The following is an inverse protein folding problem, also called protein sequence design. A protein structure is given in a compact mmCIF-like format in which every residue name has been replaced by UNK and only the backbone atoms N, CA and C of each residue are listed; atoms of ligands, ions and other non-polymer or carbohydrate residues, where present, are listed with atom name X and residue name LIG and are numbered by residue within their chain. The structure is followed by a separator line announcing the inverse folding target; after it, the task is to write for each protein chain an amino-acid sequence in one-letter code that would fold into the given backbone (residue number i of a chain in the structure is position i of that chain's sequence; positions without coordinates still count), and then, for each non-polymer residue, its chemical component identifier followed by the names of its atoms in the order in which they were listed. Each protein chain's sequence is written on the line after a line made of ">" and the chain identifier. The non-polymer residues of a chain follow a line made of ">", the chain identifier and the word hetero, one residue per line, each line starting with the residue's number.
data_IF_964793019072
#
_entry.id   IF_964793019072
#
_cell.length_a   1.000
_cell.length_b   1.000
_cell.length_c   1.000
_cell.angle_alpha   90.00
_cell.angle_beta   90.00
_cell.angle_gamma   90.00
#
_symmetry.space_group_name_H-M   'P 1'
#
loop_
_entity.id
_entity.type
_entity.pdbx_description
1 polymer ?
2 non-polymer ?
3 water ?
#
# COMPACT_ATOMS: atom_id res chain seq x y z
N UNK A 2 -12.39 -21.97 13.72
CA UNK A 2 -12.68 -20.88 12.75
C UNK A 2 -14.05 -21.09 12.12
N UNK A 3 -14.70 -19.97 11.79
CA UNK A 3 -16.02 -19.95 11.18
C UNK A 3 -15.88 -19.81 9.66
N UNK A 4 -16.35 -20.81 8.92
CA UNK A 4 -16.34 -20.78 7.43
C UNK A 4 -17.35 -19.82 6.77
N UNK A 5 -18.40 -19.43 7.50
CA UNK A 5 -19.49 -18.59 6.94
C UNK A 5 -20.01 -17.59 8.01
N UNK A 6 -19.14 -16.66 8.43
CA UNK A 6 -19.52 -15.73 9.51
C UNK A 6 -20.61 -14.72 9.14
N UNK A 7 -21.42 -14.35 10.13
CA UNK A 7 -22.46 -13.28 9.95
C UNK A 7 -21.84 -11.88 9.78
N UNK A 8 -20.71 -11.66 10.44
CA UNK A 8 -19.96 -10.40 10.33
C UNK A 8 -18.63 -10.64 9.61
N UNK A 9 -18.33 -9.81 8.61
CA UNK A 9 -17.01 -9.83 7.94
C UNK A 9 -16.16 -8.70 8.48
N UNK A 10 -15.02 -9.08 9.04
CA UNK A 10 -13.99 -8.16 9.52
C UNK A 10 -13.03 -7.86 8.34
N UNK A 11 -13.05 -6.59 7.91
CA UNK A 11 -12.39 -6.10 6.69
C UNK A 11 -11.32 -5.06 7.05
N UNK A 12 -10.04 -5.46 6.93
CA UNK A 12 -8.89 -4.61 7.30
C UNK A 12 -8.35 -3.84 6.08
N UNK A 13 -7.97 -2.59 6.35
CA UNK A 13 -7.40 -1.67 5.36
C UNK A 13 -5.95 -1.33 5.68
N UNK A 14 -5.05 -1.47 4.71
CA UNK A 14 -3.62 -1.15 4.95
C UNK A 14 -3.47 0.27 5.48
N UNK A 15 -2.68 0.48 6.58
CA UNK A 15 -2.58 1.85 7.16
C UNK A 15 -1.49 2.67 6.42
N UNK A 16 -1.78 2.97 5.15
CA UNK A 16 -0.89 3.79 4.30
C UNK A 16 -1.08 5.32 4.49
N UNK A 17 -2.22 5.67 5.10
CA UNK A 17 -2.64 7.05 5.39
C UNK A 17 -3.32 7.08 6.78
N UNK A 18 -3.60 8.31 7.22
CA UNK A 18 -4.49 8.65 8.34
C UNK A 18 -5.73 7.71 8.35
N UNK A 19 -6.01 7.06 9.49
CA UNK A 19 -7.11 6.07 9.59
C UNK A 19 -8.48 6.71 9.21
N UNK A 20 -8.73 7.93 9.68
CA UNK A 20 -9.99 8.64 9.36
C UNK A 20 -10.18 8.83 7.84
N UNK A 21 -9.09 9.20 7.14
CA UNK A 21 -9.10 9.33 5.66
C UNK A 21 -9.49 8.00 4.96
N UNK A 22 -8.92 6.90 5.44
CA UNK A 22 -9.21 5.55 4.88
C UNK A 22 -10.66 5.10 5.09
N UNK A 23 -11.15 5.30 6.32
CA UNK A 23 -12.55 4.94 6.67
C UNK A 23 -13.53 5.74 5.77
N UNK A 24 -13.27 7.04 5.65
CA UNK A 24 -14.03 7.92 4.74
C UNK A 24 -14.06 7.40 3.30
N UNK A 25 -12.87 7.17 2.74
CA UNK A 25 -12.72 6.72 1.33
C UNK A 25 -13.48 5.40 1.05
N UNK A 26 -13.44 4.48 2.01
CA UNK A 26 -14.01 3.12 1.87
C UNK A 26 -15.49 2.98 2.29
N UNK A 27 -16.15 4.06 2.75
CA UNK A 27 -17.53 3.94 3.23
C UNK A 27 -18.48 3.48 2.11
N UNK A 28 -18.37 4.06 0.87
CA UNK A 28 -19.30 3.57 -0.18
C UNK A 28 -19.10 2.11 -0.56
N UNK A 29 -17.83 1.66 -0.54
CA UNK A 29 -17.54 0.22 -0.75
C UNK A 29 -18.16 -0.66 0.35
N UNK A 30 -18.03 -0.22 1.62
CA UNK A 30 -18.66 -0.93 2.75
C UNK A 30 -20.18 -1.14 2.53
N UNK A 31 -20.86 -0.06 2.13
CA UNK A 31 -22.31 -0.11 1.86
C UNK A 31 -22.63 -1.08 0.70
N UNK A 32 -21.87 -0.98 -0.37
CA UNK A 32 -22.02 -1.87 -1.55
C UNK A 32 -21.87 -3.37 -1.16
N UNK A 33 -20.83 -3.67 -0.38
CA UNK A 33 -20.58 -5.05 0.11
C UNK A 33 -21.72 -5.59 1.00
N UNK A 34 -22.22 -4.76 1.91
CA UNK A 34 -23.32 -5.23 2.82
C UNK A 34 -24.54 -5.68 2.02
N UNK A 35 -24.90 -4.84 1.06
CA UNK A 35 -26.01 -5.10 0.08
C UNK A 35 -25.87 -6.40 -0.70
N UNK A 36 -24.72 -6.58 -1.33
CA UNK A 36 -24.52 -7.68 -2.29
C UNK A 36 -24.01 -9.01 -1.69
N UNK A 37 -23.54 -8.97 -0.44
CA UNK A 37 -23.03 -10.18 0.28
C UNK A 37 -23.96 -10.73 1.37
N UNK A 38 -24.91 -9.93 1.83
CA UNK A 38 -25.85 -10.30 2.96
C UNK A 38 -25.07 -10.62 4.24
N UNK A 39 -24.15 -9.71 4.52
CA UNK A 39 -23.30 -9.71 5.71
C UNK A 39 -23.25 -8.31 6.30
N UNK A 40 -22.98 -8.25 7.60
CA UNK A 40 -22.51 -7.02 8.27
C UNK A 40 -20.99 -6.89 8.02
N UNK A 41 -20.56 -5.68 7.70
CA UNK A 41 -19.14 -5.37 7.45
C UNK A 41 -18.60 -4.43 8.55
N UNK A 42 -17.50 -4.85 9.16
CA UNK A 42 -16.74 -4.05 10.13
C UNK A 42 -15.36 -3.65 9.57
N UNK A 43 -15.18 -2.36 9.29
CA UNK A 43 -13.89 -1.84 8.80
C UNK A 43 -12.91 -1.70 9.97
N UNK A 44 -11.67 -2.14 9.71
CA UNK A 44 -10.57 -2.15 10.70
C UNK A 44 -9.34 -1.46 10.11
N UNK A 45 -8.71 -0.57 10.90
CA UNK A 45 -7.37 -0.01 10.54
C UNK A 45 -6.42 -0.27 11.72
N UNK A 46 -5.43 -1.14 11.49
CA UNK A 46 -4.41 -1.48 12.50
C UNK A 46 -3.39 -0.35 12.65
N UNK A 47 -2.58 -0.44 13.72
CA UNK A 47 -1.58 0.61 14.05
C UNK A 47 -0.42 0.72 13.03
N UNK A 48 -0.06 -0.41 12.44
CA UNK A 48 1.07 -0.51 11.48
C UNK A 48 0.91 -1.76 10.56
N UNK A 49 1.85 -1.94 9.63
CA UNK A 49 1.76 -3.04 8.65
C UNK A 49 1.94 -4.43 9.33
N UNK A 50 2.92 -4.54 10.23
CA UNK A 50 3.20 -5.81 10.95
C UNK A 50 1.97 -6.30 11.73
N UNK A 51 1.29 -5.37 12.39
CA UNK A 51 0.08 -5.74 13.18
C UNK A 51 -1.05 -6.27 12.29
N UNK A 52 -1.14 -5.77 11.05
CA UNK A 52 -2.14 -6.27 10.07
C UNK A 52 -1.78 -7.70 9.60
N UNK A 53 -0.50 -7.91 9.28
CA UNK A 53 0.01 -9.24 8.88
C UNK A 53 -0.27 -10.27 10.02
N UNK A 54 0.06 -9.88 11.25
CA UNK A 54 -0.15 -10.76 12.44
C UNK A 54 -1.64 -11.05 12.68
N UNK A 55 -2.50 -10.05 12.55
CA UNK A 55 -3.97 -10.25 12.71
C UNK A 55 -4.49 -11.30 11.72
N UNK A 56 -4.00 -11.21 10.47
CA UNK A 56 -4.37 -12.18 9.43
C UNK A 56 -3.91 -13.62 9.80
N UNK A 57 -2.64 -13.76 10.22
CA UNK A 57 -2.07 -15.09 10.59
C UNK A 57 -2.86 -15.77 11.73
N UNK A 58 -3.33 -14.95 12.67
CA UNK A 58 -4.06 -15.47 13.85
C UNK A 58 -5.59 -15.61 13.66
N UNK A 59 -6.05 -15.35 12.43
CA UNK A 59 -7.49 -15.50 12.03
C UNK A 59 -8.45 -14.44 12.57
N UNK A 60 -7.89 -13.29 12.98
CA UNK A 60 -8.67 -12.18 13.57
C UNK A 60 -9.31 -11.23 12.55
N UNK A 61 -8.97 -11.40 11.28
CA UNK A 61 -9.63 -10.66 10.20
C UNK A 61 -9.96 -11.65 9.04
N UNK A 62 -10.95 -11.26 8.24
CA UNK A 62 -11.51 -12.14 7.19
C UNK A 62 -11.04 -11.74 5.77
N UNK A 63 -11.17 -10.46 5.48
CA UNK A 63 -10.71 -9.82 4.22
C UNK A 63 -9.68 -8.74 4.57
N UNK A 64 -8.70 -8.56 3.68
CA UNK A 64 -7.69 -7.52 3.86
C UNK A 64 -7.30 -6.83 2.53
N UNK A 65 -7.22 -5.49 2.56
CA UNK A 65 -6.68 -4.68 1.46
C UNK A 65 -5.18 -4.46 1.77
N UNK A 66 -4.35 -5.32 1.18
CA UNK A 66 -2.86 -5.33 1.37
C UNK A 66 -2.12 -4.44 0.37
N UNK A 67 -0.89 -4.05 0.74
CA UNK A 67 0.09 -3.59 -0.29
C UNK A 67 0.78 -4.81 -0.91
N UNK A 68 1.47 -4.65 -2.05
CA UNK A 68 2.10 -5.81 -2.69
C UNK A 68 3.10 -6.59 -1.80
N UNK A 69 4.01 -5.88 -1.13
CA UNK A 69 5.04 -6.54 -0.28
C UNK A 69 4.42 -7.15 1.00
N UNK A 70 3.51 -6.41 1.65
CA UNK A 70 2.80 -6.97 2.84
C UNK A 70 1.97 -8.21 2.48
N UNK A 71 1.35 -8.22 1.29
CA UNK A 71 0.63 -9.40 0.78
C UNK A 71 1.59 -10.64 0.70
N UNK A 72 2.75 -10.50 0.01
CA UNK A 72 3.64 -11.67 -0.17
C UNK A 72 4.19 -12.15 1.19
N UNK A 73 4.45 -11.22 2.11
CA UNK A 73 4.87 -11.58 3.49
C UNK A 73 3.76 -12.38 4.20
N UNK A 74 2.53 -11.88 4.15
CA UNK A 74 1.38 -12.58 4.78
C UNK A 74 1.14 -13.98 4.15
N UNK A 75 1.26 -14.06 2.82
CA UNK A 75 1.10 -15.32 2.06
C UNK A 75 2.14 -16.38 2.48
N UNK A 76 3.33 -15.93 2.87
CA UNK A 76 4.40 -16.83 3.34
C UNK A 76 4.16 -17.42 4.75
N UNK A 77 3.26 -16.78 5.50
CA UNK A 77 2.97 -17.10 6.91
C UNK A 77 1.59 -17.72 7.17
N UNK A 78 0.68 -17.61 6.21
CA UNK A 78 -0.76 -17.96 6.41
C UNK A 78 -1.40 -18.36 5.09
N UNK A 79 -2.53 -19.06 5.18
CA UNK A 79 -3.26 -19.54 3.99
C UNK A 79 -4.33 -18.54 3.59
N UNK A 80 -3.96 -17.72 2.59
CA UNK A 80 -4.79 -16.62 2.07
C UNK A 80 -4.79 -16.69 0.55
N UNK A 81 -5.76 -16.03 -0.07
CA UNK A 81 -5.82 -15.95 -1.52
C UNK A 81 -6.19 -14.56 -2.01
N UNK A 82 -5.48 -14.09 -3.06
CA UNK A 82 -5.76 -12.79 -3.67
C UNK A 82 -6.91 -12.93 -4.66
N UNK A 83 -7.74 -11.89 -4.76
CA UNK A 83 -8.93 -11.98 -5.66
C UNK A 83 -9.26 -10.74 -6.52
N UNK A 84 -8.79 -9.54 -6.15
CA UNK A 84 -9.10 -8.33 -6.96
C UNK A 84 -8.09 -7.22 -6.71
N UNK A 85 -7.90 -6.39 -7.73
CA UNK A 85 -7.11 -5.14 -7.64
C UNK A 85 -7.78 -4.07 -8.52
N UNK A 86 -7.61 -2.79 -8.15
CA UNK A 86 -8.26 -1.69 -8.89
C UNK A 86 -7.47 -1.33 -10.17
N UNK A 87 -8.24 -0.98 -11.20
CA UNK A 87 -7.73 -0.36 -12.44
C UNK A 87 -7.93 1.17 -12.32
N UNK A 88 -6.81 1.90 -12.29
CA UNK A 88 -6.77 3.35 -12.05
C UNK A 88 -5.91 3.99 -13.17
N UNK A 89 -6.44 5.04 -13.79
CA UNK A 89 -5.73 5.73 -14.92
C UNK A 89 -5.34 4.77 -16.06
N UNK A 90 -6.23 3.81 -16.31
CA UNK A 90 -6.09 2.89 -17.45
C UNK A 90 -5.05 1.81 -17.33
N UNK A 91 -4.66 1.48 -16.11
CA UNK A 91 -3.63 0.45 -15.90
C UNK A 91 -3.76 -0.23 -14.53
N UNK A 92 -3.32 -1.49 -14.43
CA UNK A 92 -3.43 -2.23 -13.16
C UNK A 92 -2.13 -2.17 -12.35
N UNK A 93 -1.39 -1.08 -12.53
CA UNK A 93 -0.09 -0.86 -11.89
C UNK A 93 -0.01 0.54 -11.26
N UNK A 94 1.02 0.76 -10.45
CA UNK A 94 1.31 2.09 -9.86
C UNK A 94 2.82 2.29 -9.70
N UNK A 95 3.20 3.53 -9.39
CA UNK A 95 4.62 3.95 -9.25
C UNK A 95 4.91 4.61 -7.89
N UNK A 96 6.20 4.50 -7.52
CA UNK A 96 6.81 5.25 -6.41
C UNK A 96 7.35 6.59 -6.96
N UNK A 97 7.27 7.63 -6.12
CA UNK A 97 7.90 8.97 -6.39
C UNK A 97 8.95 9.22 -5.29
N UNK A 98 10.11 9.75 -5.71
CA UNK A 98 11.16 10.21 -4.77
C UNK A 98 11.15 11.76 -4.79
N UNK A 99 11.00 12.33 -3.58
CA UNK A 99 10.85 13.77 -3.38
C UNK A 99 12.02 14.30 -2.52
N UNK A 100 12.31 15.61 -2.63
CA UNK A 100 13.32 16.30 -1.80
C UNK A 100 12.77 17.62 -1.24
N UNK A 101 13.30 17.97 -0.07
CA UNK A 101 13.06 19.29 0.53
C UNK A 101 13.88 20.32 -0.27
N UNK A 102 13.25 21.43 -0.64
CA UNK A 102 13.92 22.51 -1.46
C UNK A 102 15.08 23.21 -0.72
N UNK A 103 15.09 23.10 0.61
CA UNK A 103 16.09 23.77 1.49
C UNK A 103 17.26 22.90 1.98
N UNK A 104 17.37 21.69 1.43
CA UNK A 104 18.31 20.65 1.89
C UNK A 104 19.67 20.58 1.16
N UNK A 105 19.74 21.25 0.02
CA UNK A 105 20.87 21.08 -0.91
C UNK A 105 20.86 19.79 -1.74
N UNK A 106 19.74 19.06 -1.73
CA UNK A 106 19.63 17.82 -2.53
C UNK A 106 18.93 18.14 -3.85
N UNK A 107 19.70 18.09 -4.94
CA UNK A 107 19.20 18.53 -6.25
C UNK A 107 19.05 17.38 -7.25
N UNK A 108 19.62 16.22 -6.90
CA UNK A 108 19.60 14.97 -7.67
C UNK A 108 19.92 13.75 -6.76
N UNK A 109 19.67 12.51 -7.22
CA UNK A 109 19.86 11.31 -6.38
C UNK A 109 21.25 11.22 -5.74
N UNK A 110 22.26 11.54 -6.53
CA UNK A 110 23.64 11.45 -6.08
C UNK A 110 23.96 12.33 -4.81
N UNK A 111 23.22 13.41 -4.67
CA UNK A 111 23.38 14.38 -3.55
C UNK A 111 22.86 13.83 -2.19
N UNK A 112 22.20 12.66 -2.21
CA UNK A 112 21.72 12.02 -0.96
C UNK A 112 22.84 11.41 -0.11
N UNK A 113 24.03 11.25 -0.69
CA UNK A 113 25.18 10.75 0.09
C UNK A 113 25.41 11.59 1.36
N UNK A 114 25.36 10.91 2.52
CA UNK A 114 25.50 11.56 3.84
C UNK A 114 24.32 12.33 4.40
N UNK A 115 23.17 12.23 3.73
CA UNK A 115 21.94 12.96 4.07
C UNK A 115 20.87 12.00 4.68
N UNK A 116 19.70 12.55 4.97
CA UNK A 116 18.59 11.86 5.68
C UNK A 116 17.45 11.50 4.73
N UNK A 117 17.25 10.19 4.52
CA UNK A 117 16.15 9.62 3.70
C UNK A 117 15.00 9.14 4.61
N UNK A 118 13.79 9.56 4.28
CA UNK A 118 12.54 9.06 4.93
C UNK A 118 11.86 7.95 4.10
N UNK A 119 11.68 6.81 4.77
CA UNK A 119 10.83 5.70 4.30
C UNK A 119 9.60 5.59 5.23
N UNK A 120 8.58 4.86 4.80
CA UNK A 120 7.37 4.69 5.58
C UNK A 120 7.47 3.53 6.56
N UNK A 121 6.92 2.39 6.17
CA UNK A 121 6.97 1.13 6.96
C UNK A 121 8.03 0.22 6.31
N UNK A 122 8.77 -0.55 7.12
CA UNK A 122 9.75 -1.53 6.59
C UNK A 122 9.10 -2.52 5.59
N UNK A 123 7.83 -2.83 5.81
CA UNK A 123 7.04 -3.77 4.93
C UNK A 123 6.31 -3.09 3.76
N UNK A 124 6.67 -1.84 3.45
CA UNK A 124 6.08 -1.06 2.35
C UNK A 124 6.81 -1.30 1.01
N UNK A 125 6.01 -1.47 -0.05
CA UNK A 125 6.51 -1.58 -1.45
C UNK A 125 7.02 -0.19 -1.96
N UNK A 126 6.09 0.76 -2.05
CA UNK A 126 6.35 2.10 -2.66
C UNK A 126 6.95 3.15 -1.72
N UNK A 127 6.93 2.90 -0.41
CA UNK A 127 7.61 3.79 0.58
C UNK A 127 8.84 3.13 1.23
N UNK A 128 9.30 1.99 0.71
CA UNK A 128 10.57 1.35 1.14
C UNK A 128 11.28 0.58 0.01
N UNK A 129 10.75 -0.61 -0.33
CA UNK A 129 11.44 -1.52 -1.24
C UNK A 129 11.82 -0.87 -2.61
N UNK A 130 10.81 -0.29 -3.26
CA UNK A 130 10.99 0.33 -4.59
C UNK A 130 11.98 1.52 -4.57
N UNK A 131 11.73 2.57 -3.71
CA UNK A 131 12.67 3.72 -3.75
C UNK A 131 14.11 3.33 -3.33
N UNK A 132 14.26 2.42 -2.37
CA UNK A 132 15.59 1.88 -1.99
C UNK A 132 16.33 1.26 -3.20
N UNK A 133 15.57 0.46 -3.96
CA UNK A 133 16.10 -0.17 -5.17
C UNK A 133 16.52 0.86 -6.23
N UNK A 134 15.68 1.86 -6.45
CA UNK A 134 15.99 2.97 -7.40
C UNK A 134 17.29 3.67 -7.03
N UNK A 135 17.45 4.02 -5.75
CA UNK A 135 18.69 4.69 -5.28
C UNK A 135 19.97 3.85 -5.48
N UNK A 136 19.84 2.55 -5.25
CA UNK A 136 20.96 1.63 -5.46
C UNK A 136 21.30 1.51 -6.96
N UNK A 137 20.29 1.28 -7.78
CA UNK A 137 20.52 1.00 -9.22
C UNK A 137 21.03 2.23 -9.99
N UNK A 138 20.54 3.41 -9.59
CA UNK A 138 20.86 4.69 -10.30
C UNK A 138 22.11 5.44 -9.79
N UNK A 139 22.36 5.37 -8.49
CA UNK A 139 23.40 6.14 -7.79
C UNK A 139 24.38 5.32 -6.93
N UNK A 140 24.21 4.01 -6.91
CA UNK A 140 25.07 3.08 -6.14
C UNK A 140 25.11 3.41 -4.64
N UNK A 141 23.95 3.81 -4.11
CA UNK A 141 23.78 4.22 -2.69
C UNK A 141 23.06 3.11 -1.91
N UNK A 142 23.67 2.71 -0.78
CA UNK A 142 23.15 1.64 0.11
C UNK A 142 22.63 2.27 1.42
N UNK A 143 21.40 1.96 1.77
CA UNK A 143 20.78 2.49 2.98
C UNK A 143 21.47 2.08 4.28
N UNK A 144 21.69 3.06 5.16
CA UNK A 144 22.40 2.86 6.44
C UNK A 144 23.92 2.93 6.35
N UNK A 145 24.44 2.72 5.14
CA UNK A 145 25.88 2.71 4.87
C UNK A 145 26.30 4.05 4.27
N UNK A 146 25.59 4.47 3.21
CA UNK A 146 25.90 5.71 2.45
C UNK A 146 25.03 6.93 2.77
N UNK A 147 23.87 6.66 3.38
CA UNK A 147 22.92 7.69 3.83
C UNK A 147 22.18 7.16 5.08
N UNK A 148 21.63 8.09 5.86
CA UNK A 148 20.80 7.75 7.04
C UNK A 148 19.38 7.40 6.57
N UNK A 149 18.81 6.35 7.14
CA UNK A 149 17.43 5.96 6.85
C UNK A 149 16.60 6.02 8.14
N UNK A 150 15.40 6.60 8.04
CA UNK A 150 14.41 6.55 9.12
C UNK A 150 13.05 6.13 8.58
N UNK A 151 12.33 5.39 9.41
CA UNK A 151 11.02 4.80 9.07
C UNK A 151 9.95 5.53 9.88
N UNK A 152 9.16 6.36 9.19
CA UNK A 152 8.20 7.29 9.84
C UNK A 152 6.74 6.84 9.82
N UNK A 153 6.49 5.66 9.21
CA UNK A 153 5.18 4.97 9.23
C UNK A 153 4.37 5.15 7.93
N UNK A 154 3.38 6.01 7.94
CA UNK A 154 2.48 6.15 6.81
C UNK A 154 3.18 6.92 5.65
N UNK A 155 2.59 6.79 4.46
CA UNK A 155 3.02 7.61 3.30
C UNK A 155 2.76 9.12 3.60
N UNK A 156 1.64 9.42 4.29
CA UNK A 156 1.35 10.80 4.75
C UNK A 156 2.56 11.36 5.54
N UNK A 157 3.04 10.54 6.47
CA UNK A 157 4.21 10.93 7.33
C UNK A 157 5.48 11.16 6.52
N UNK A 158 5.72 10.36 5.48
CA UNK A 158 6.88 10.59 4.59
C UNK A 158 6.79 12.03 4.01
N UNK A 159 5.64 12.38 3.43
CA UNK A 159 5.46 13.71 2.82
C UNK A 159 5.67 14.84 3.85
N UNK A 160 5.04 14.68 5.03
CA UNK A 160 5.14 15.66 6.12
C UNK A 160 6.61 15.89 6.59
N UNK A 161 7.32 14.79 6.84
CA UNK A 161 8.72 14.86 7.32
C UNK A 161 9.72 15.47 6.30
N UNK A 162 9.51 15.18 5.02
CA UNK A 162 10.30 15.83 3.95
C UNK A 162 9.97 17.34 3.89
N UNK A 163 8.67 17.69 3.85
CA UNK A 163 8.24 19.10 3.70
C UNK A 163 8.68 19.99 4.90
N UNK A 164 8.69 19.44 6.12
CA UNK A 164 9.07 20.24 7.32
C UNK A 164 10.58 20.29 7.66
N UNK A 165 11.40 19.52 6.94
CA UNK A 165 12.87 19.51 7.14
C UNK A 165 13.42 18.44 8.08
N UNK A 166 12.56 17.62 8.70
CA UNK A 166 13.06 16.47 9.49
C UNK A 166 13.80 15.42 8.63
N UNK A 167 13.44 15.34 7.35
CA UNK A 167 14.18 14.53 6.38
C UNK A 167 14.55 15.42 5.17
N UNK A 168 15.63 15.06 4.50
CA UNK A 168 16.11 15.75 3.28
C UNK A 168 15.42 15.25 2.00
N UNK A 169 15.11 13.96 1.96
CA UNK A 169 14.42 13.32 0.83
C UNK A 169 13.56 12.17 1.34
N UNK A 170 12.66 11.66 0.50
CA UNK A 170 11.79 10.53 0.89
C UNK A 170 11.19 9.83 -0.33
N UNK A 171 10.67 8.62 -0.10
CA UNK A 171 9.96 7.88 -1.15
C UNK A 171 8.58 7.45 -0.70
N UNK A 172 7.61 7.51 -1.60
CA UNK A 172 6.18 7.19 -1.28
C UNK A 172 5.40 6.92 -2.57
N UNK A 173 4.15 6.53 -2.42
CA UNK A 173 3.24 6.31 -3.56
C UNK A 173 2.98 7.65 -4.30
N UNK A 174 3.13 7.63 -5.63
CA UNK A 174 2.79 8.79 -6.50
C UNK A 174 1.41 9.41 -6.22
N UNK A 175 0.40 8.55 -6.13
CA UNK A 175 -0.99 9.04 -5.90
C UNK A 175 -1.16 9.72 -4.54
N UNK A 176 -0.58 9.10 -3.50
CA UNK A 176 -0.66 9.69 -2.15
C UNK A 176 0.04 11.07 -2.11
N UNK A 177 1.22 11.14 -2.71
CA UNK A 177 1.97 12.43 -2.76
C UNK A 177 1.14 13.55 -3.43
N UNK A 178 0.54 13.19 -4.56
CA UNK A 178 -0.13 14.16 -5.44
C UNK A 178 -1.36 14.77 -4.79
N UNK A 179 -1.95 14.07 -3.82
CA UNK A 179 -3.11 14.63 -3.08
C UNK A 179 -2.80 15.22 -1.70
N UNK A 180 -1.53 15.19 -1.31
CA UNK A 180 -1.10 15.63 0.04
C UNK A 180 -1.30 17.12 0.30
N UNK A 181 -0.98 17.96 -0.69
CA UNK A 181 -1.24 19.44 -0.59
C UNK A 181 -2.73 19.76 -0.56
N UNK A 182 -3.47 19.09 -1.44
CA UNK A 182 -4.95 19.17 -1.51
C UNK A 182 -5.65 18.92 -0.16
N UNK A 183 -5.12 17.94 0.59
CA UNK A 183 -5.58 17.59 1.97
C UNK A 183 -5.04 18.52 3.10
N UNK A 184 -4.15 19.42 2.71
CA UNK A 184 -3.43 20.37 3.59
C UNK A 184 -2.43 19.75 4.56
N UNK A 185 -1.89 18.59 4.19
CA UNK A 185 -0.81 17.93 4.97
C UNK A 185 0.48 18.73 4.88
N UNK A 186 0.72 19.28 3.69
CA UNK A 186 2.00 19.95 3.36
C UNK A 186 1.81 21.24 2.54
N UNK A 187 2.83 22.09 2.61
CA UNK A 187 2.99 23.29 1.78
C UNK A 187 3.76 22.81 0.52
N UNK A 188 3.12 22.80 -0.66
CA UNK A 188 3.75 22.20 -1.86
C UNK A 188 5.00 22.92 -2.37
N UNK A 189 5.15 24.20 -2.01
CA UNK A 189 6.35 25.00 -2.39
C UNK A 189 7.64 24.57 -1.66
N UNK A 190 7.50 23.75 -0.62
CA UNK A 190 8.63 23.29 0.20
C UNK A 190 9.29 22.01 -0.34
N UNK A 191 8.66 21.37 -1.35
CA UNK A 191 9.15 20.11 -1.90
C UNK A 191 9.26 20.15 -3.42
N UNK A 192 10.12 19.30 -3.93
CA UNK A 192 10.20 19.03 -5.37
C UNK A 192 10.35 17.53 -5.66
N UNK A 193 9.98 17.14 -6.86
CA UNK A 193 10.13 15.73 -7.31
C UNK A 193 11.54 15.52 -7.89
N UNK A 194 12.22 14.47 -7.44
CA UNK A 194 13.50 14.02 -8.03
C UNK A 194 13.34 13.00 -9.16
N UNK A 195 12.41 12.07 -9.01
CA UNK A 195 12.18 11.06 -10.04
C UNK A 195 11.08 10.08 -9.66
N UNK A 196 10.88 9.12 -10.55
CA UNK A 196 9.84 8.09 -10.45
C UNK A 196 10.44 6.70 -10.70
N UNK A 197 9.80 5.68 -10.10
CA UNK A 197 10.12 4.27 -10.43
C UNK A 197 9.38 3.85 -11.72
N UNK A 198 9.64 2.61 -12.12
CA UNK A 198 8.76 1.93 -13.08
C UNK A 198 7.41 1.54 -12.47
N UNK A 199 6.61 0.84 -13.30
CA UNK A 199 5.26 0.42 -12.96
C UNK A 199 5.25 -0.99 -12.29
N UNK A 200 4.60 -1.09 -11.13
CA UNK A 200 4.53 -2.33 -10.30
C UNK A 200 3.07 -2.73 -10.07
N UNK A 201 2.80 -4.04 -9.83
CA UNK A 201 1.38 -4.45 -9.66
C UNK A 201 0.63 -3.75 -8.52
N UNK A 202 -0.66 -3.44 -8.77
CA UNK A 202 -1.53 -2.77 -7.81
C UNK A 202 -1.75 -3.54 -6.50
N UNK A 203 -2.20 -2.80 -5.49
CA UNK A 203 -2.54 -3.39 -4.16
C UNK A 203 -3.56 -4.53 -4.32
N UNK A 204 -3.31 -5.71 -3.74
CA UNK A 204 -4.27 -6.79 -3.80
C UNK A 204 -5.23 -6.88 -2.60
N UNK A 205 -6.51 -7.06 -2.92
CA UNK A 205 -7.50 -7.60 -1.96
C UNK A 205 -7.28 -9.12 -1.81
N UNK A 206 -7.29 -9.57 -0.56
CA UNK A 206 -7.12 -10.99 -0.20
C UNK A 206 -8.07 -11.42 0.92
N UNK A 207 -8.31 -12.72 0.99
CA UNK A 207 -9.20 -13.32 2.04
C UNK A 207 -8.60 -14.60 2.61
N UNK A 208 -8.95 -14.90 3.86
CA UNK A 208 -8.52 -16.19 4.45
C UNK A 208 -9.16 -17.36 3.66
N UNK A 209 -8.34 -18.37 3.38
CA UNK A 209 -8.71 -19.48 2.47
C UNK A 209 -9.62 -20.54 3.12
N UNK A 210 -9.80 -20.46 4.44
CA UNK A 210 -10.71 -21.35 5.19
C UNK A 210 -12.15 -20.84 5.30
N UNK A 211 -12.48 -19.72 4.62
CA UNK A 211 -13.88 -19.37 4.30
C UNK A 211 -14.45 -20.46 3.38
N UNK A 212 -15.75 -20.69 3.43
CA UNK A 212 -16.40 -21.74 2.59
C UNK A 212 -16.20 -21.47 1.09
N UNK A 213 -16.08 -22.54 0.28
CA UNK A 213 -15.97 -22.33 -1.17
C UNK A 213 -17.08 -21.46 -1.78
N UNK A 214 -18.30 -21.67 -1.30
CA UNK A 214 -19.48 -20.86 -1.73
C UNK A 214 -19.32 -19.35 -1.41
N UNK A 215 -18.85 -19.04 -0.21
CA UNK A 215 -18.65 -17.65 0.22
C UNK A 215 -17.50 -17.00 -0.57
N UNK A 216 -16.42 -17.76 -0.74
CA UNK A 216 -15.23 -17.27 -1.52
C UNK A 216 -15.62 -16.90 -2.97
N UNK A 217 -16.45 -17.74 -3.60
CA UNK A 217 -16.96 -17.45 -4.96
C UNK A 217 -17.80 -16.16 -5.00
N UNK A 218 -18.69 -16.01 -4.02
CA UNK A 218 -19.53 -14.81 -3.93
C UNK A 218 -18.69 -13.54 -3.72
N UNK A 219 -17.70 -13.59 -2.82
CA UNK A 219 -16.81 -12.43 -2.58
C UNK A 219 -16.10 -12.00 -3.88
N UNK A 220 -15.49 -12.97 -4.55
CA UNK A 220 -14.79 -12.72 -5.84
C UNK A 220 -15.73 -12.04 -6.86
N UNK A 221 -16.89 -12.67 -7.06
CA UNK A 221 -17.87 -12.19 -8.06
C UNK A 221 -18.38 -10.77 -7.75
N UNK A 222 -18.67 -10.49 -6.47
CA UNK A 222 -19.20 -9.17 -6.06
C UNK A 222 -18.15 -8.07 -6.33
N UNK A 223 -16.91 -8.30 -5.92
CA UNK A 223 -15.84 -7.30 -6.17
C UNK A 223 -15.59 -7.07 -7.68
N UNK A 224 -15.41 -8.16 -8.43
CA UNK A 224 -15.07 -8.02 -9.87
C UNK A 224 -16.24 -7.40 -10.67
N UNK A 225 -17.45 -7.59 -10.18
CA UNK A 225 -18.67 -6.98 -10.78
C UNK A 225 -18.95 -5.50 -10.52
N UNK A 226 -18.13 -4.84 -9.69
CA UNK A 226 -18.43 -3.44 -9.31
C UNK A 226 -18.40 -2.52 -10.54
N UNK A 227 -19.53 -1.90 -10.86
CA UNK A 227 -19.52 -0.79 -11.87
C UNK A 227 -20.31 0.46 -11.45
N UNK A 228 -20.62 0.55 -10.16
CA UNK A 228 -21.34 1.70 -9.58
C UNK A 228 -20.40 2.93 -9.52
N UNK A 229 -20.73 4.02 -10.28
CA UNK A 229 -19.84 5.20 -10.29
C UNK A 229 -19.60 5.81 -8.91
N UNK A 230 -20.58 5.70 -8.01
CA UNK A 230 -20.42 6.25 -6.67
C UNK A 230 -19.41 5.48 -5.79
N UNK A 231 -19.21 4.18 -6.04
CA UNK A 231 -18.14 3.39 -5.34
C UNK A 231 -16.78 3.69 -5.98
N UNK A 232 -16.75 3.75 -7.31
CA UNK A 232 -15.50 3.93 -8.09
C UNK A 232 -14.91 5.33 -7.92
N UNK A 233 -15.78 6.33 -7.76
CA UNK A 233 -15.36 7.76 -7.73
C UNK A 233 -14.37 8.08 -6.62
N UNK A 234 -14.63 7.55 -5.42
CA UNK A 234 -13.77 7.83 -4.25
C UNK A 234 -12.33 7.35 -4.44
N UNK A 235 -12.19 6.27 -5.24
CA UNK A 235 -10.87 5.67 -5.55
C UNK A 235 -10.23 6.19 -6.85
N UNK A 236 -10.98 7.03 -7.58
CA UNK A 236 -10.61 7.49 -8.94
C UNK A 236 -10.30 6.27 -9.86
N UNK A 237 -11.10 5.22 -9.68
CA UNK A 237 -10.95 3.94 -10.39
C UNK A 237 -11.97 3.73 -11.50
N UNK A 238 -11.63 2.87 -12.45
CA UNK A 238 -12.51 2.47 -13.57
C UNK A 238 -13.18 1.08 -13.41
N UNK A 239 -12.53 0.20 -12.64
CA UNK A 239 -12.97 -1.19 -12.47
C UNK A 239 -12.17 -1.87 -11.35
N UNK A 240 -12.65 -3.03 -10.92
CA UNK A 240 -11.90 -3.99 -10.08
C UNK A 240 -11.61 -5.22 -10.97
N UNK A 241 -10.33 -5.49 -11.19
CA UNK A 241 -9.87 -6.58 -12.06
C UNK A 241 -9.56 -7.85 -11.27
N UNK A 242 -9.72 -9.04 -11.90
CA UNK A 242 -9.24 -10.29 -11.27
C UNK A 242 -7.70 -10.32 -11.25
N UNK A 243 -7.14 -11.03 -10.27
CA UNK A 243 -5.69 -11.20 -10.10
C UNK A 243 -5.35 -12.63 -9.68
N UNK A 244 -4.06 -12.97 -9.81
CA UNK A 244 -3.52 -14.26 -9.32
C UNK A 244 -2.27 -14.04 -8.45
N UNK A 245 -1.95 -15.04 -7.64
CA UNK A 245 -0.76 -14.97 -6.75
C UNK A 245 0.55 -14.73 -7.54
N UNK A 246 0.68 -15.37 -8.71
CA UNK A 246 1.87 -15.23 -9.57
C UNK A 246 2.15 -13.82 -10.08
N UNK A 247 1.11 -12.97 -10.07
CA UNK A 247 1.26 -11.52 -10.43
C UNK A 247 2.22 -10.77 -9.47
N UNK A 248 2.46 -11.35 -8.30
CA UNK A 248 3.30 -10.74 -7.24
C UNK A 248 4.72 -11.37 -7.15
N UNK A 249 5.04 -12.31 -8.07
CA UNK A 249 6.41 -12.89 -8.11
C UNK A 249 7.53 -11.82 -8.35
N UNK A 250 7.22 -10.79 -9.13
CA UNK A 250 8.14 -9.68 -9.37
C UNK A 250 8.61 -9.07 -8.01
N UNK A 251 7.62 -8.91 -7.10
CA UNK A 251 7.86 -8.34 -5.75
C UNK A 251 8.68 -9.30 -4.88
N UNK A 252 8.36 -10.61 -4.95
CA UNK A 252 9.13 -11.65 -4.24
C UNK A 252 10.61 -11.59 -4.63
N UNK A 253 10.87 -11.49 -5.94
CA UNK A 253 12.26 -11.46 -6.45
C UNK A 253 13.00 -10.18 -6.01
N UNK A 254 12.34 -9.03 -6.13
CA UNK A 254 12.93 -7.77 -5.61
C UNK A 254 13.23 -7.78 -4.10
N UNK A 255 12.38 -8.47 -3.35
CA UNK A 255 12.51 -8.58 -1.90
C UNK A 255 13.73 -9.32 -1.39
N UNK A 256 14.41 -10.03 -2.27
CA UNK A 256 15.77 -10.58 -1.96
C UNK A 256 16.71 -9.52 -1.36
N UNK A 257 16.60 -8.29 -1.87
CA UNK A 257 17.45 -7.16 -1.40
C UNK A 257 17.23 -6.82 0.07
N UNK A 258 16.01 -7.10 0.57
CA UNK A 258 15.64 -6.87 2.00
C UNK A 258 15.83 -8.10 2.89
N UNK A 259 16.32 -9.19 2.31
CA UNK A 259 16.57 -10.42 3.07
C UNK A 259 15.40 -11.37 3.12
N UNK A 260 14.44 -11.18 2.22
CA UNK A 260 13.27 -12.04 2.17
C UNK A 260 13.51 -13.19 1.21
N UNK A 261 13.13 -14.38 1.65
CA UNK A 261 13.31 -15.60 0.88
C UNK A 261 11.96 -16.24 0.55
N UNK A 262 11.76 -16.42 -0.75
CA UNK A 262 10.64 -17.19 -1.31
C UNK A 262 11.20 -18.01 -2.47
#
# INVERSE_FOLDING_TARGET
>A
MADADPDVLKVALLPDENASELIKRNQPLKDYLEEHLDKKVQLIVTTDYSSMIEAMRFGRIDLAYFGPLSYVMAKSKSDIEPFAAMVIDGKPTYRSVIIANVASGVNEYADLKGKRMAYGDRASTSSHLIPKTVLLETADLTGGQDYEQHFVGTHDAVAVNVANGNADAGGLSEVIFNHAAERGLIDPSKVKVLGYSGEYPQYPWAMRSNLSPELKTKVRDVFVGIDDPEVLRNFKAEAFAPITDADYDVIRNMGSLLGLDFATMLEHHHHHH
#
